data_IF_001691295853
#
_entry.id   IF_001691295853
#
_cell.length_a   1.000
_cell.length_b   1.000
_cell.length_c   1.000
_cell.angle_alpha   90.00
_cell.angle_beta   90.00
_cell.angle_gamma   90.00
#
_symmetry.space_group_name_H-M   'P 1'
#
loop_
_entity.id
_entity.type
_entity.pdbx_description
1 polymer ?
#
# COMPACT_ATOMS: atom_id res chain seq x y z
N UNK A 1 -38.91 11.78 -36.38
CA UNK A 1 -37.26 12.91 -36.22
C UNK A 1 -36.96 11.78 -36.36
N UNK A 2 -36.19 10.98 -35.10
CA UNK A 2 -35.06 10.61 -34.82
C UNK A 2 -33.79 9.79 -36.07
N UNK A 3 -34.91 8.59 -36.93
CA UNK A 3 -34.66 7.96 -37.95
C UNK A 3 -33.67 8.76 -39.17
N UNK A 4 -34.31 9.73 -39.29
CA UNK A 4 -33.92 10.90 -40.20
C UNK A 4 -32.57 11.82 -39.83
N UNK A 5 -32.66 12.17 -38.71
CA UNK A 5 -31.72 12.77 -37.95
C UNK A 5 -30.63 11.65 -37.78
N UNK A 6 -30.39 10.37 -37.63
CA UNK A 6 -29.47 9.68 -37.56
C UNK A 6 -28.75 9.41 -39.40
N UNK A 7 -29.69 9.12 -40.13
CA UNK A 7 -29.31 8.94 -41.84
C UNK A 7 -28.20 10.08 -41.95
N UNK A 8 -28.70 11.35 -41.92
CA UNK A 8 -27.56 12.97 -42.62
C UNK A 8 -26.46 12.87 -41.38
N UNK A 9 -26.54 12.28 -40.04
CA UNK A 9 -25.16 12.40 -39.83
C UNK A 9 -24.11 11.22 -39.80
N UNK A 10 -24.89 9.84 -40.42
CA UNK A 10 -24.15 8.41 -40.91
C UNK A 10 -23.80 8.99 -42.36
N UNK A 11 -24.24 9.62 -43.09
CA UNK A 11 -23.61 10.43 -44.33
C UNK A 11 -22.76 11.50 -44.36
N UNK A 12 -22.70 12.25 -43.55
CA UNK A 12 -21.30 13.04 -42.74
C UNK A 12 -20.10 12.30 -42.30
N UNK A 13 -20.49 11.42 -41.76
CA UNK A 13 -19.71 10.22 -41.70
C UNK A 13 -19.20 9.62 -42.62
N UNK A 14 -19.80 9.48 -43.86
CA UNK A 14 -19.02 8.33 -45.15
C UNK A 14 -18.60 9.22 -45.98
N UNK A 15 -18.57 10.91 -45.70
CA UNK A 15 -18.04 11.77 -46.62
C UNK A 15 -16.61 12.17 -45.69
N UNK A 16 -17.14 12.63 -44.66
CA UNK A 16 -15.30 12.58 -44.08
C UNK A 16 -14.33 11.24 -43.78
N UNK A 17 -14.78 10.38 -43.84
CA UNK A 17 -14.58 9.03 -43.86
C UNK A 17 -13.77 9.01 -45.31
N UNK A 18 -14.38 9.23 -46.40
CA UNK A 18 -13.88 9.10 -47.69
C UNK A 18 -13.03 10.13 -48.08
N UNK A 19 -12.62 11.29 -47.57
CA UNK A 19 -11.54 12.38 -47.27
C UNK A 19 -10.56 11.70 -46.65
N UNK A 20 -10.55 10.84 -45.87
CA UNK A 20 -9.89 10.53 -44.76
C UNK A 20 -8.84 9.28 -45.46
N UNK A 21 -9.97 7.90 -46.19
CA UNK A 21 -8.95 7.12 -46.44
C UNK A 21 -8.60 7.34 -48.42
N UNK A 22 -8.69 8.49 -49.06
CA UNK A 22 -8.18 9.24 -49.82
C UNK A 22 -6.34 9.86 -49.73
N UNK A 23 -6.27 9.64 -48.90
CA UNK A 23 -5.32 10.08 -48.22
C UNK A 23 -4.15 9.26 -47.17
N UNK A 24 -5.20 8.46 -46.32
CA UNK A 24 -3.84 7.51 -45.61
C UNK A 24 -5.08 6.14 -45.36
N UNK A 25 -4.10 5.27 -45.53
CA UNK A 25 -4.59 3.62 -45.38
C UNK A 25 -4.85 3.58 -43.84
N UNK A 26 -6.03 3.37 -43.51
CA UNK A 26 -6.32 3.33 -42.41
C UNK A 26 -7.32 1.46 -41.66
N UNK A 27 -7.01 0.62 -40.82
CA UNK A 27 -7.86 -0.17 -40.17
C UNK A 27 -9.27 0.02 -40.04
N UNK A 28 -10.31 -1.14 -39.73
CA UNK A 28 -11.58 -0.53 -39.49
C UNK A 28 -11.51 0.06 -38.14
N UNK A 29 -10.66 -0.74 -37.19
CA UNK A 29 -10.23 0.42 -35.80
C UNK A 29 -9.88 1.59 -36.03
N UNK A 30 -8.90 1.45 -36.82
CA UNK A 30 -8.94 3.23 -36.88
C UNK A 30 -9.91 4.29 -37.12
N UNK A 31 -10.44 3.58 -38.62
CA UNK A 31 -11.76 4.50 -38.99
C UNK A 31 -12.74 4.74 -38.19
N UNK A 32 -13.25 3.40 -37.87
CA UNK A 32 -14.52 3.40 -36.90
C UNK A 32 -13.88 4.02 -35.19
N UNK A 33 -13.54 4.24 -34.60
CA UNK A 33 -13.00 4.88 -33.62
C UNK A 33 -13.05 5.95 -33.68
N UNK A 34 -13.08 6.86 -34.46
CA UNK A 34 -12.92 8.62 -34.87
C UNK A 34 -14.63 8.95 -35.17
N UNK A 35 -15.70 8.31 -34.85
CA UNK A 35 -16.73 7.77 -35.20
C UNK A 35 -17.80 7.40 -34.14
N UNK A 36 -16.97 7.00 -33.24
CA UNK A 36 -17.82 5.91 -32.16
C UNK A 36 -18.76 7.08 -31.82
N UNK A 37 -18.36 7.94 -31.15
CA UNK A 37 -19.30 9.11 -30.15
C UNK A 37 -20.27 9.50 -31.02
N UNK A 38 -20.14 10.00 -32.41
CA UNK A 38 -20.99 10.69 -33.38
C UNK A 38 -21.96 9.15 -33.65
N UNK A 39 -21.48 8.36 -34.32
CA UNK A 39 -22.47 7.17 -34.41
C UNK A 39 -23.52 6.58 -33.34
N UNK A 40 -23.23 6.69 -31.99
CA UNK A 40 -23.54 5.92 -30.86
C UNK A 40 -23.40 4.25 -31.15
N UNK A 41 -22.24 3.72 -31.76
CA UNK A 41 -21.59 2.23 -31.77
C UNK A 41 -20.62 2.15 -30.75
N UNK A 42 -20.76 0.80 -30.23
CA UNK A 42 -20.13 0.40 -29.13
C UNK A 42 -18.65 -0.29 -29.47
N UNK A 43 -18.71 -0.64 -30.92
CA UNK A 43 -17.50 -1.16 -31.28
C UNK A 43 -16.93 -0.07 -32.84
N UNK A 44 -15.91 0.23 -32.60
CA UNK A 44 -14.69 0.95 -34.00
C UNK A 44 -14.54 -0.16 -34.30
N UNK A 45 -13.99 -1.70 -34.36
CA UNK A 45 -14.14 -2.44 -35.69
C UNK A 45 -15.49 -2.52 -36.52
N UNK A 46 -16.36 -2.55 -36.00
CA UNK A 46 -17.38 -2.83 -36.47
C UNK A 46 -17.92 -1.66 -37.54
N UNK A 47 -18.15 -0.53 -36.43
CA UNK A 47 -18.56 1.04 -37.06
C UNK A 47 -17.23 1.31 -38.66
N UNK A 48 -15.98 0.88 -38.54
CA UNK A 48 -15.34 0.95 -39.66
C UNK A 48 -15.46 -0.04 -40.58
N UNK A 49 -15.67 -1.00 -40.07
CA UNK A 49 -16.22 -2.31 -41.41
C UNK A 49 -17.59 -1.52 -42.15
N UNK A 50 -18.38 -1.37 -41.43
CA UNK A 50 -19.92 -0.36 -42.06
C UNK A 50 -19.37 0.50 -43.17
N UNK A 51 -18.54 1.42 -42.48
CA UNK A 51 -18.01 2.67 -43.20
C UNK A 51 -17.44 2.35 -44.65
N UNK A 52 -16.70 1.20 -44.18
CA UNK A 52 -15.70 0.85 -45.36
C UNK A 52 -16.69 -0.04 -46.74
N UNK A 53 -17.91 -1.07 -46.38
CA UNK A 53 -18.52 -1.41 -47.10
C UNK A 53 -19.52 -0.23 -47.87
N UNK A 54 -20.05 0.59 -46.86
CA UNK A 54 -20.68 1.87 -47.31
C UNK A 54 -20.06 2.95 -48.96
N UNK A 55 -18.96 2.49 -48.67
CA UNK A 55 -17.90 3.42 -49.59
C UNK A 55 -17.22 2.30 -50.78
N UNK A 56 -17.40 0.90 -50.63
CA UNK A 56 -16.64 0.07 -51.39
C UNK A 56 -15.02 0.45 -51.72
N UNK A 57 -14.64 0.69 -50.26
CA UNK A 57 -13.12 0.74 -49.77
C UNK A 57 -12.73 -0.52 -49.39
N UNK A 58 -11.73 -1.27 -50.10
CA UNK A 58 -10.87 -2.52 -49.43
C UNK A 58 -10.37 -2.46 -48.53
N UNK A 59 -9.90 -3.22 -47.75
CA UNK A 59 -9.61 -3.97 -46.52
C UNK A 59 -7.63 -3.89 -46.94
N UNK A 60 -7.53 -3.10 -45.28
CA UNK A 60 -5.80 -2.37 -45.50
C UNK A 60 -4.89 -3.39 -45.02
N UNK A 61 -3.98 -3.85 -45.42
CA UNK A 61 -2.88 -4.66 -45.00
C UNK A 61 -1.97 -4.16 -43.60
N UNK A 62 -1.60 -2.79 -43.96
CA UNK A 62 -1.18 -2.16 -43.34
C UNK A 62 -1.68 -0.68 -42.87
N UNK A 63 -2.00 -0.56 -41.84
CA UNK A 63 -2.75 0.55 -40.95
C UNK A 63 -1.56 1.87 -40.57
N UNK A 64 -2.01 3.20 -41.40
CA UNK A 64 -1.27 4.38 -41.05
C UNK A 64 -0.71 4.65 -39.70
N UNK A 65 -1.84 4.50 -38.87
CA UNK A 65 -1.69 5.19 -37.36
C UNK A 65 -1.12 3.60 -36.68
N UNK A 66 -1.79 2.89 -36.90
CA UNK A 66 -1.59 1.97 -35.66
C UNK A 66 -0.31 0.52 -36.05
N UNK A 67 -0.41 0.69 -37.03
CA UNK A 67 0.91 -0.43 -38.03
C UNK A 67 0.38 -1.56 -37.01
N UNK A 68 -0.74 -2.19 -37.48
CA UNK A 68 -1.05 -3.31 -37.18
C UNK A 68 -1.43 -3.69 -35.51
N UNK A 69 -1.33 -2.85 -34.73
CA UNK A 69 -1.11 -3.11 -33.42
C UNK A 69 -2.68 -3.55 -32.94
N UNK A 70 -4.05 -3.12 -33.87
CA UNK A 70 -4.93 -3.74 -33.67
C UNK A 70 -5.47 -5.04 -33.51
N UNK A 71 -4.73 -6.13 -34.59
CA UNK A 71 -4.30 -6.93 -34.97
C UNK A 71 -3.68 -7.91 -33.80
N UNK A 72 -3.05 -7.14 -33.09
CA UNK A 72 -2.28 -8.21 -32.16
C UNK A 72 -3.04 -7.99 -30.84
N UNK A 73 -3.99 -7.45 -30.37
CA UNK A 73 -4.85 -7.36 -29.36
C UNK A 73 -4.83 -8.50 -28.61
N UNK A 74 -5.22 -9.78 -29.37
CA UNK A 74 -5.72 -10.96 -28.51
C UNK A 74 -4.21 -11.93 -28.15
N UNK A 75 -3.18 -11.34 -28.79
CA UNK A 75 -1.66 -11.59 -27.93
C UNK A 75 -1.57 -11.05 -26.29
N UNK A 76 -1.99 -9.86 -26.55
CA UNK A 76 -1.82 -8.95 -25.52
C UNK A 76 -2.44 -9.25 -24.48
N UNK A 77 -4.11 -9.41 -24.71
CA UNK A 77 -5.34 -10.24 -23.22
C UNK A 77 -4.38 -11.64 -23.16
N UNK A 78 -3.92 -12.39 -24.21
CA UNK A 78 -3.53 -13.68 -23.41
C UNK A 78 -2.08 -13.30 -22.55
N UNK A 79 -1.06 -12.85 -22.95
CA UNK A 79 -0.11 -12.15 -21.78
C UNK A 79 -0.92 -11.27 -20.55
N UNK A 80 -1.96 -10.51 -20.39
CA UNK A 80 -2.49 -10.32 -19.33
C UNK A 80 -3.69 -11.42 -18.57
N UNK A 81 -3.85 -12.31 -19.30
CA UNK A 81 -4.43 -13.70 -18.65
C UNK A 81 -3.20 -14.35 -18.06
N UNK A 82 -2.05 -14.41 -18.53
CA UNK A 82 -0.84 -15.18 -18.09
C UNK A 82 -0.24 -14.38 -16.79
N UNK A 83 0.07 -13.44 -16.94
CA UNK A 83 0.48 -12.57 -16.06
C UNK A 83 -0.60 -12.19 -14.46
N UNK A 84 -1.81 -12.41 -14.83
CA UNK A 84 -2.78 -12.70 -14.04
C UNK A 84 -2.82 -13.84 -12.95
N UNK A 85 -2.18 -15.12 -13.30
CA UNK A 85 -1.78 -16.06 -12.97
C UNK A 85 -1.63 -16.33 -11.28
N UNK A 86 -2.28 -16.42 -10.87
CA UNK A 86 -2.32 -16.24 -8.86
C UNK A 86 -3.15 -15.46 -8.64
N UNK A 87 -3.68 -14.30 -8.65
CA UNK A 87 -3.61 -13.41 -8.40
C UNK A 87 -5.20 -13.52 -8.13
N UNK A 88 -6.10 -13.13 -6.99
CA UNK A 88 -7.52 -12.78 -7.17
C UNK A 88 -7.59 -11.04 -7.12
N UNK A 89 -8.52 -10.86 -7.89
CA UNK A 89 -9.09 -9.64 -8.17
C UNK A 89 -10.49 -9.26 -8.62
N UNK A 90 -11.25 -8.96 -8.56
CA UNK A 90 -12.85 -8.95 -9.19
C UNK A 90 -12.91 -7.26 -10.12
N UNK A 91 -11.85 -6.49 -9.88
CA UNK A 91 -11.90 -5.20 -10.73
C UNK A 91 -10.61 -5.27 -11.54
N UNK A 92 -10.25 -4.35 -12.05
CA UNK A 92 -9.42 -4.13 -13.02
C UNK A 92 -9.51 -2.78 -14.11
N UNK A 93 -8.14 -2.13 -13.91
CA UNK A 93 -7.82 -1.25 -14.95
C UNK A 93 -6.63 -1.70 -16.16
N UNK A 94 -6.72 -0.82 -17.97
CA UNK A 94 -5.61 -1.29 -18.49
C UNK A 94 -4.93 0.06 -18.83
N UNK A 95 -3.59 0.05 -18.85
CA UNK A 95 -2.64 1.13 -18.96
C UNK A 95 -2.05 0.97 -20.45
N UNK A 96 -1.56 1.48 -21.04
CA UNK A 96 -0.84 1.67 -22.16
C UNK A 96 0.44 2.33 -22.44
N UNK A 97 1.28 1.61 -22.51
CA UNK A 97 2.64 2.61 -22.96
C UNK A 97 2.93 2.23 -24.65
N UNK A 98 2.79 3.23 -25.42
CA UNK A 98 2.55 3.43 -26.96
C UNK A 98 3.98 4.19 -27.44
N UNK A 99 4.56 3.51 -28.74
CA UNK A 99 5.43 4.16 -29.62
C UNK A 99 5.17 5.28 -30.12
N UNK A 100 5.88 6.41 -29.07
CA UNK A 100 5.47 8.15 -29.71
C UNK A 100 5.34 8.17 -31.43
N UNK A 101 5.51 7.85 -32.12
CA UNK A 101 5.68 7.57 -33.67
C UNK A 101 3.70 7.09 -33.73
N UNK A 102 3.70 5.95 -32.87
CA UNK A 102 2.19 6.14 -33.43
C UNK A 102 1.19 6.98 -32.64
N UNK A 103 1.20 7.80 -31.40
CA UNK A 103 1.06 8.96 -30.81
C UNK A 103 0.50 10.09 -31.79
N UNK A 104 1.82 10.43 -32.46
CA UNK A 104 2.03 11.60 -33.73
C UNK A 104 1.20 11.61 -34.41
N UNK A 105 1.16 10.17 -34.82
CA UNK A 105 0.21 10.41 -36.34
C UNK A 105 -0.65 10.25 -36.06
N UNK A 106 -1.66 9.84 -35.20
CA UNK A 106 -2.97 9.48 -34.61
C UNK A 106 -3.23 10.91 -34.27
N UNK A 107 -2.40 12.02 -33.56
CA UNK A 107 -2.05 13.39 -33.49
C UNK A 107 -2.70 14.03 -34.57
N UNK A 108 -1.70 14.21 -35.56
CA UNK A 108 -1.58 14.38 -36.77
C UNK A 108 -2.77 14.21 -38.04
N UNK A 109 -2.91 13.48 -37.75
CA UNK A 109 -4.45 12.90 -38.59
C UNK A 109 -5.44 13.42 -37.95
N UNK A 110 -5.98 13.46 -36.63
CA UNK A 110 -7.03 14.42 -36.10
C UNK A 110 -7.47 15.71 -36.09
N UNK A 111 -6.09 15.97 -35.66
CA UNK A 111 -5.34 17.73 -36.17
C UNK A 111 -6.23 18.18 -37.70
N UNK A 112 -5.64 17.07 -38.44
CA UNK A 112 -5.71 17.80 -40.62
C UNK A 112 -7.61 17.41 -40.41
N UNK A 113 -8.01 16.60 -39.91
CA UNK A 113 -9.37 16.56 -40.11
C UNK A 113 -10.27 16.73 -39.53
N UNK A 114 -9.91 17.63 -38.66
CA UNK A 114 -10.81 18.42 -37.63
C UNK A 114 -11.50 17.62 -36.42
N UNK A 115 -11.24 16.38 -36.48
CA UNK A 115 -11.50 15.60 -35.30
C UNK A 115 -11.69 15.91 -34.11
N UNK A 116 -12.41 16.57 -33.25
CA UNK A 116 -12.98 16.79 -32.10
C UNK A 116 -13.35 16.06 -31.56
N UNK A 117 -13.38 16.11 -29.89
CA UNK A 117 -14.43 15.09 -28.88
C UNK A 117 -14.09 13.53 -29.50
N UNK A 118 -13.26 13.14 -30.09
CA UNK A 118 -12.40 11.53 -30.53
C UNK A 118 -11.56 11.27 -29.10
N UNK A 119 -11.90 10.20 -28.99
CA UNK A 119 -10.62 9.25 -28.24
C UNK A 119 -9.75 9.17 -28.90
N UNK A 120 -8.27 9.60 -28.57
CA UNK A 120 -6.91 9.16 -28.64
C UNK A 120 -6.49 7.49 -28.57
N UNK A 121 -5.52 7.22 -29.54
CA UNK A 121 -5.36 5.78 -30.55
C UNK A 121 -5.10 4.72 -28.62
N UNK A 122 -4.63 5.73 -27.30
CA UNK A 122 -3.91 5.08 -26.14
C UNK A 122 -5.47 4.59 -25.56
N UNK A 123 -6.53 5.33 -25.67
CA UNK A 123 -7.67 5.35 -24.85
C UNK A 123 -8.46 3.95 -25.82
N UNK A 124 -8.26 4.47 -27.36
CA UNK A 124 -9.37 2.93 -27.96
C UNK A 124 -8.34 1.89 -27.73
N UNK A 125 -7.20 1.35 -27.84
CA UNK A 125 -6.30 0.41 -27.51
C UNK A 125 -6.73 -0.65 -26.12
N UNK A 126 -6.85 1.07 -25.14
CA UNK A 126 -6.99 0.08 -23.83
C UNK A 126 -8.28 -0.28 -23.61
N UNK A 127 -9.05 0.57 -24.06
CA UNK A 127 -10.47 0.15 -23.69
C UNK A 127 -11.19 -1.48 -24.73
N UNK A 128 -10.38 -1.53 -25.66
CA UNK A 128 -10.17 -2.97 -26.47
C UNK A 128 -9.81 -3.66 -26.26
N UNK A 129 -8.49 -3.86 -24.99
CA UNK A 129 -8.01 -4.69 -24.33
C UNK A 129 -9.06 -4.98 -22.76
N UNK A 130 -9.43 -4.15 -22.53
CA UNK A 130 -10.14 -4.01 -21.34
C UNK A 130 -11.55 -4.64 -21.46
N UNK A 131 -12.21 -4.34 -22.38
CA UNK A 131 -13.61 -5.22 -23.25
C UNK A 131 -13.05 -6.86 -23.61
N UNK A 132 -11.82 -7.05 -23.82
CA UNK A 132 -11.68 -8.48 -24.26
C UNK A 132 -11.14 -8.95 -23.37
N UNK A 133 -10.44 -8.88 -22.41
CA UNK A 133 -9.87 -9.42 -21.17
C UNK A 133 -11.63 -9.81 -19.88
N UNK A 134 -11.75 -8.61 -19.63
CA UNK A 134 -13.47 -8.97 -19.11
C UNK A 134 -14.05 -9.80 -19.41
N UNK A 135 -14.81 -10.16 -20.58
CA UNK A 135 -15.42 -11.41 -21.16
C UNK A 135 -14.40 -12.51 -20.94
N UNK A 136 -12.88 -12.34 -21.02
CA UNK A 136 -12.58 -13.66 -20.86
C UNK A 136 -12.17 -14.51 -19.01
N UNK A 137 -12.34 -12.96 -18.05
CA UNK A 137 -11.85 -13.52 -17.14
C UNK A 137 -13.20 -13.54 -16.30
N UNK A 138 -14.42 -12.76 -16.82
CA UNK A 138 -15.51 -12.36 -16.23
C UNK A 138 -15.29 -11.45 -14.83
N UNK A 139 -13.90 -10.46 -14.97
CA UNK A 139 -14.06 -9.28 -14.31
C UNK A 139 -14.38 -8.02 -14.67
N UNK A 140 -14.55 -7.08 -13.58
CA UNK A 140 -15.59 -6.03 -14.09
C UNK A 140 -14.40 -5.29 -14.29
N UNK A 141 -14.14 -4.00 -15.11
CA UNK A 141 -13.35 -2.42 -15.51
C UNK A 141 -13.68 -1.72 -14.55
N UNK A 142 -12.67 -1.26 -13.39
CA UNK A 142 -13.01 -0.07 -12.93
C UNK A 142 -12.08 0.89 -12.69
N UNK A 143 -11.85 2.06 -13.45
CA UNK A 143 -10.96 3.25 -13.21
C UNK A 143 -10.44 3.71 -12.41
N UNK A 144 -11.15 4.02 -11.27
CA UNK A 144 -11.48 5.02 -9.86
C UNK A 144 -10.34 3.68 -8.85
N UNK A 145 -11.21 2.55 -8.32
CA UNK A 145 -10.05 2.22 -7.44
C UNK A 145 -9.80 0.39 -7.82
N UNK A 146 -9.35 0.15 -9.08
CA UNK A 146 -8.92 -1.33 -9.47
C UNK A 146 -8.38 -1.76 -8.38
N UNK A 147 -8.68 -2.99 -8.31
CA UNK A 147 -8.02 -4.65 -7.22
C UNK A 147 -6.66 -4.17 -8.01
N UNK A 148 -6.59 -4.48 -9.78
CA UNK A 148 -5.13 -4.53 -10.07
C UNK A 148 -5.34 -3.78 -11.32
N UNK A 149 -3.96 -2.99 -11.31
CA UNK A 149 -3.89 -2.56 -12.88
C UNK A 149 -3.13 -2.83 -13.95
N UNK A 150 -3.61 -3.78 -14.80
CA UNK A 150 -2.51 -3.46 -16.49
C UNK A 150 -1.64 -2.98 -16.83
N UNK A 151 -0.36 -2.94 -17.05
CA UNK A 151 -0.15 -1.65 -18.22
C UNK A 151 0.84 -2.81 -18.91
N UNK A 152 0.19 -2.11 -20.04
CA UNK A 152 0.85 -3.08 -21.63
C UNK A 152 1.79 -2.27 -21.74
N UNK A 153 3.31 -2.82 -22.30
CA UNK A 153 4.66 -1.81 -22.75
C UNK A 153 4.33 -2.06 -24.08
N UNK A 154 3.93 -1.58 -25.22
CA UNK A 154 3.96 -1.73 -26.68
C UNK A 154 5.65 -1.56 -27.55
N UNK A 155 6.21 -1.30 -26.49
CA UNK A 155 7.47 -0.79 -27.21
C UNK A 155 8.73 -2.12 -26.57
N UNK A 156 8.36 -2.87 -25.49
CA UNK A 156 9.27 -3.63 -25.75
C UNK A 156 8.16 -4.98 -25.44
N UNK A 157 7.09 -5.26 -25.61
CA UNK A 157 5.85 -6.16 -25.58
C UNK A 157 6.05 -7.17 -24.57
N UNK A 158 5.30 -6.18 -23.50
CA UNK A 158 5.55 -6.82 -21.90
C UNK A 158 4.58 -6.22 -21.27
N UNK A 159 3.57 -7.15 -20.66
CA UNK A 159 2.99 -6.73 -19.50
C UNK A 159 3.31 -6.49 -17.84
N UNK A 160 3.03 -5.86 -17.28
CA UNK A 160 3.09 -5.56 -15.58
C UNK A 160 1.94 -5.72 -15.07
N UNK A 161 1.78 -5.76 -14.05
CA UNK A 161 0.83 -5.81 -13.16
C UNK A 161 0.99 -4.78 -11.59
N UNK A 162 0.52 -4.18 -11.26
CA UNK A 162 -0.13 -3.33 -9.70
C UNK A 162 -1.21 -3.69 -9.17
N UNK A 163 -1.13 -4.50 -7.89
CA UNK A 163 -2.20 -4.65 -7.42
C UNK A 163 -2.25 -3.98 -6.33
N UNK A 164 -3.99 -3.62 -5.75
CA UNK A 164 -4.22 -2.61 -4.84
C UNK A 164 -3.48 -3.31 -3.63
N UNK A 165 -2.83 -2.19 -2.85
CA UNK A 165 -2.19 -2.82 -1.42
C UNK A 165 -3.66 -3.38 -0.59
N UNK A 166 -3.13 -4.32 0.58
CA UNK A 166 -4.77 -4.57 1.57
C UNK A 166 -3.72 -4.12 2.76
N UNK A 167 -4.69 -3.72 3.76
CA UNK A 167 -4.62 -3.17 4.88
C UNK A 167 -5.10 -4.48 6.24
N UNK A 168 -4.04 -4.65 6.99
CA UNK A 168 -4.29 -4.89 8.43
C UNK A 168 -4.41 -4.00 9.37
N UNK A 169 -5.21 -4.46 10.68
CA UNK A 169 -4.81 -4.38 11.95
C UNK A 169 -4.39 -5.21 13.02
N UNK A 170 -3.59 -5.52 13.48
CA UNK A 170 -3.58 -6.56 14.27
C UNK A 170 -2.84 -6.27 15.54
N UNK A 171 -3.16 -7.30 16.84
CA UNK A 171 -1.77 -6.86 17.98
C UNK A 171 -0.97 -8.37 17.94
N UNK A 172 -0.30 -7.83 18.59
CA UNK A 172 0.34 -9.03 19.13
C UNK A 172 1.25 -9.28 20.39
N UNK A 173 1.32 -9.95 20.96
CA UNK A 173 2.06 -10.92 22.30
C UNK A 173 3.54 -10.69 22.44
N UNK A 174 4.60 -10.71 22.96
CA UNK A 174 5.81 -11.29 22.74
C UNK A 174 5.85 -12.08 24.33
N UNK A 175 6.55 -12.61 24.48
CA UNK A 175 6.38 -13.60 25.61
C UNK A 175 7.69 -14.30 25.87
N UNK A 176 8.98 -13.81 24.78
CA UNK A 176 9.88 -13.98 25.20
C UNK A 176 10.79 -12.57 25.18
N UNK A 177 12.00 -12.48 25.99
CA UNK A 177 13.03 -11.93 25.69
C UNK A 177 14.19 -11.76 25.08
N UNK A 178 14.86 -11.14 24.43
CA UNK A 178 16.07 -10.93 23.61
C UNK A 178 15.50 -11.20 21.81
N UNK A 179 14.25 -10.80 21.75
CA UNK A 179 13.81 -10.95 20.60
C UNK A 179 13.04 -9.41 19.99
N UNK A 180 13.92 -8.78 19.45
CA UNK A 180 13.95 -6.97 18.77
C UNK A 180 12.37 -6.95 18.33
N UNK A 181 12.20 -5.73 17.47
CA UNK A 181 11.02 -5.65 17.30
C UNK A 181 10.91 -5.25 15.91
N UNK A 182 12.01 -4.55 15.58
CA UNK A 182 12.16 -4.36 14.11
C UNK A 182 13.25 -5.56 13.30
N UNK A 183 12.84 -5.53 11.96
CA UNK A 183 13.44 -6.16 11.08
C UNK A 183 14.68 -5.31 11.01
N UNK A 184 16.06 -6.07 10.34
CA UNK A 184 17.19 -5.38 9.75
C UNK A 184 16.58 -4.71 8.03
N UNK A 185 16.95 -4.33 7.45
CA UNK A 185 16.57 -3.90 6.03
C UNK A 185 17.61 -4.76 4.83
N UNK A 186 17.32 -5.18 3.78
CA UNK A 186 18.22 -5.94 3.01
C UNK A 186 19.29 -4.70 2.85
N UNK A 187 20.36 -5.39 2.50
CA UNK A 187 21.61 -3.89 2.58
C UNK A 187 21.37 -3.78 1.13
N UNK A 188 21.38 -4.86 0.31
CA UNK A 188 21.57 -4.40 -1.02
C UNK A 188 20.17 -3.31 -1.41
N UNK A 189 19.36 -3.77 -1.53
CA UNK A 189 18.26 -2.82 -2.12
C UNK A 189 17.47 -1.84 -0.83
N UNK A 190 18.04 -1.88 0.15
CA UNK A 190 18.14 -0.49 1.35
C UNK A 190 15.96 -0.98 2.01
N UNK A 191 15.65 -1.93 1.71
CA UNK A 191 14.30 -2.04 2.00
C UNK A 191 13.08 -2.23 0.92
N UNK A 192 13.73 -1.87 -0.34
CA UNK A 192 13.24 -1.54 -1.40
C UNK A 192 12.65 -2.82 -1.95
N UNK A 193 13.16 -3.94 -1.95
CA UNK A 193 12.94 -5.29 -2.31
C UNK A 193 13.74 -5.40 -3.69
N UNK A 194 14.45 -7.01 -3.56
CA UNK A 194 15.75 -7.18 -4.72
C UNK A 194 14.96 -8.59 -4.61
N UNK A 195 16.13 -8.98 -5.86
CA UNK A 195 15.90 -10.46 -5.97
C UNK A 195 16.74 -11.41 -5.16
N UNK A 196 18.01 -10.53 -4.47
CA UNK A 196 18.24 -11.35 -3.36
C UNK A 196 17.75 -11.59 -2.24
N UNK A 197 16.36 -10.58 -2.15
CA UNK A 197 15.67 -10.85 -0.67
C UNK A 197 14.25 -11.22 -0.88
N UNK A 198 14.23 -11.79 -2.24
CA UNK A 198 12.87 -12.28 -2.52
C UNK A 198 11.83 -11.31 -2.66
N UNK A 199 11.96 -9.76 -3.33
CA UNK A 199 11.44 -9.00 -3.50
C UNK A 199 10.87 -8.44 -1.86
N UNK A 200 11.04 -9.11 -0.42
CA UNK A 200 10.70 -8.89 0.50
C UNK A 200 11.28 -7.78 1.76
N UNK A 201 12.29 -7.24 0.95
CA UNK A 201 13.31 -6.01 1.78
C UNK A 201 14.08 -6.30 2.77
N UNK A 202 13.71 -7.71 3.66
CA UNK A 202 14.34 -7.81 4.75
C UNK A 202 14.92 -9.44 4.44
N UNK A 203 15.72 -9.90 5.07
CA UNK A 203 16.32 -10.93 4.52
C UNK A 203 16.38 -12.19 5.89
N UNK A 204 16.29 -11.46 6.75
CA UNK A 204 15.53 -12.37 8.46
C UNK A 204 14.67 -12.49 8.45
N UNK A 205 14.47 -13.27 9.54
CA UNK A 205 12.68 -13.14 10.07
C UNK A 205 12.64 -13.20 11.52
N UNK A 206 13.78 -13.00 12.52
CA UNK A 206 14.27 -13.16 13.68
C UNK A 206 13.97 -11.86 14.52
N UNK A 207 12.82 -11.49 14.15
CA UNK A 207 12.54 -10.40 14.91
C UNK A 207 10.81 -10.64 14.70
N UNK A 208 10.01 -9.58 15.77
CA UNK A 208 8.12 -9.26 15.71
C UNK A 208 7.74 -8.98 14.19
N UNK A 209 8.56 -7.65 13.55
CA UNK A 209 8.01 -7.51 12.03
C UNK A 209 8.74 -8.99 11.10
N UNK A 210 9.98 -9.57 11.51
CA UNK A 210 9.97 -10.71 10.74
C UNK A 210 9.15 -12.03 10.39
N UNK A 211 8.84 -12.44 11.88
CA UNK A 211 7.90 -13.36 12.00
C UNK A 211 6.57 -13.01 11.81
N UNK A 212 6.09 -11.48 12.07
CA UNK A 212 4.71 -11.31 11.27
C UNK A 212 4.51 -11.18 9.65
N UNK A 213 5.72 -10.62 9.33
CA UNK A 213 6.00 -11.13 7.76
C UNK A 213 6.19 -12.09 7.30
N UNK A 214 6.62 -12.63 7.73
CA UNK A 214 6.50 -14.36 6.86
C UNK A 214 5.22 -14.78 7.48
N UNK A 215 4.52 -14.87 8.38
CA UNK A 215 2.67 -15.07 7.72
C UNK A 215 1.87 -14.62 7.06
N UNK A 216 2.29 -13.30 6.99
CA UNK A 216 1.44 -12.64 6.07
C UNK A 216 1.78 -13.14 4.69
N UNK A 217 3.24 -12.87 4.11
CA UNK A 217 3.54 -13.39 2.96
C UNK A 217 3.00 -14.99 2.92
N UNK A 218 3.13 -16.05 3.41
CA UNK A 218 2.51 -16.98 3.37
C UNK A 218 0.75 -17.25 3.02
N UNK A 219 0.11 -16.19 3.87
CA UNK A 219 -1.25 -15.84 3.94
C UNK A 219 -1.86 -15.34 2.62
N UNK A 220 -1.12 -14.23 1.93
CA UNK A 220 -1.37 -13.47 0.94
C UNK A 220 -0.70 -13.21 0.33
N UNK A 221 0.21 -14.29 0.09
CA UNK A 221 1.20 -14.08 -1.50
C UNK A 221 1.32 -12.58 -1.42
N UNK A 222 1.99 -11.69 -0.74
CA UNK A 222 2.46 -10.52 -0.98
C UNK A 222 3.96 -10.23 -0.75
N UNK A 223 4.42 -9.28 -1.76
CA UNK A 223 6.02 -8.91 -1.94
C UNK A 223 6.41 -8.42 -0.79
N UNK A 224 5.78 -7.21 -0.21
CA UNK A 224 6.13 -6.79 1.18
C UNK A 224 5.36 -6.50 1.98
N UNK A 225 5.64 -6.36 2.99
CA UNK A 225 4.90 -5.73 4.46
C UNK A 225 5.62 -4.30 4.68
N UNK A 226 4.81 -3.43 4.70
CA UNK A 226 5.14 -2.23 5.66
C UNK A 226 4.32 -1.75 7.21
N UNK A 227 5.38 -2.10 7.64
CA UNK A 227 4.24 -1.68 9.21
C UNK A 227 4.38 -0.53 9.77
N UNK A 228 3.12 0.52 10.31
CA UNK A 228 2.96 1.14 11.15
C UNK A 228 2.72 0.75 12.74
N UNK A 229 4.04 0.85 13.40
CA UNK A 229 4.28 -0.03 14.93
C UNK A 229 3.19 0.80 15.95
N UNK A 230 2.57 1.04 17.06
CA UNK A 230 1.93 1.86 18.08
C UNK A 230 3.41 1.74 18.95
N UNK A 231 3.93 2.56 18.98
CA UNK A 231 4.97 2.87 19.93
C UNK A 231 6.18 2.03 19.55
N UNK A 232 7.44 1.68 20.32
CA UNK A 232 8.60 0.99 19.96
C UNK A 232 8.71 0.01 21.53
N UNK A 233 9.50 -0.93 21.51
CA UNK A 233 9.50 -1.79 22.23
C UNK A 233 11.69 -2.36 22.48
N UNK A 234 11.80 -2.74 23.29
CA UNK A 234 12.96 -3.36 23.72
C UNK A 234 13.38 -4.64 23.20
N UNK A 235 14.36 -5.30 23.17
CA UNK A 235 14.67 -6.62 22.57
C UNK A 235 14.28 -7.69 23.78
N UNK A 236 14.69 -6.92 25.19
CA UNK A 236 14.52 -7.24 26.26
C UNK A 236 12.94 -7.01 27.06
N UNK A 237 12.17 -6.22 26.37
CA UNK A 237 10.86 -6.21 27.16
C UNK A 237 10.36 -7.43 26.93
N UNK A 238 9.14 -7.64 27.56
CA UNK A 238 7.71 -8.40 27.11
C UNK A 238 6.43 -7.55 26.78
N UNK A 239 5.78 -8.34 25.66
CA UNK A 239 4.52 -7.30 25.50
C UNK A 239 3.21 -8.01 26.06
N UNK A 240 2.99 -7.87 26.99
CA UNK A 240 1.44 -8.70 27.54
C UNK A 240 0.28 -8.35 27.43
N UNK A 241 -0.75 -8.78 28.59
CA UNK A 241 -2.58 -8.17 28.23
C UNK A 241 -2.97 -8.38 26.95
N UNK A 242 -3.09 -7.23 26.62
CA UNK A 242 -4.37 -7.18 25.04
C UNK A 242 -3.10 -6.83 23.86
N UNK A 243 -1.83 -7.33 24.68
CA UNK A 243 -1.09 -7.19 23.25
C UNK A 243 -0.62 -5.63 22.88
N UNK A 244 0.30 -5.58 22.36
CA UNK A 244 0.49 -4.52 20.85
C UNK A 244 -0.27 -3.97 20.08
N UNK A 245 -0.89 -3.08 19.38
CA UNK A 245 -1.43 -2.79 18.22
C UNK A 245 -0.68 -2.58 16.93
N UNK A 246 -0.97 -2.85 15.83
CA UNK A 246 0.10 -2.60 14.97
C UNK A 246 -0.72 -2.40 13.32
N UNK A 247 -0.41 -1.63 12.35
CA UNK A 247 -1.01 -1.20 10.69
C UNK A 247 0.16 -2.16 10.58
N UNK A 248 -0.41 -2.92 9.12
CA UNK A 248 0.18 -3.64 8.27
C UNK A 248 -0.50 -2.87 7.00
N UNK A 249 0.51 -2.57 5.77
CA UNK A 249 0.18 -2.60 4.22
C UNK A 249 1.04 -3.29 3.74
N UNK A 250 0.49 -4.74 2.80
CA UNK A 250 1.01 -5.32 2.38
C UNK A 250 0.61 -5.04 0.40
N UNK A 251 1.61 -5.09 0.51
CA UNK A 251 1.97 -4.76 -0.88
C UNK A 251 2.26 -5.81 -2.43
N UNK A 252 1.80 -5.86 -3.07
CA UNK A 252 1.27 -6.91 -4.57
C UNK A 252 0.34 -7.94 -4.05
N UNK A 253 0.04 -8.50 -2.64
CA UNK A 253 -0.99 -9.10 -2.58
C UNK A 253 -1.57 -9.96 -3.46
N UNK A 254 -1.30 -11.55 -3.63
CA UNK A 254 -2.09 -12.32 -4.68
C UNK A 254 -3.71 -12.70 -4.10
N UNK A 255 -3.64 -12.88 -2.55
CA UNK A 255 -4.91 -13.02 -2.27
C UNK A 255 -4.92 -11.94 -1.27
N UNK A 256 -6.67 -11.84 -1.36
CA UNK A 256 -7.50 -10.90 -0.75
C UNK A 256 -8.29 -11.21 0.29
N UNK A 257 -8.98 -12.40 -0.54
CA UNK A 257 -10.42 -12.71 0.50
C UNK A 257 -9.96 -13.82 1.49
N UNK A 258 -9.36 -13.60 2.72
CA UNK A 258 -8.77 -14.67 3.10
C UNK A 258 -9.66 -14.54 4.60
N UNK A 259 -9.88 -15.56 4.87
CA UNK A 259 -10.16 -16.07 6.41
C UNK A 259 -8.92 -15.81 7.34
N UNK A 260 -8.58 -14.55 8.13
CA UNK A 260 -8.19 -14.67 9.56
C UNK A 260 -8.40 -15.41 10.32
N UNK A 261 -7.58 -15.99 11.15
CA UNK A 261 -7.62 -16.84 12.65
C UNK A 261 -7.67 -15.43 13.89
N UNK A 262 -8.64 -15.98 14.33
CA UNK A 262 -8.66 -15.07 15.83
C UNK A 262 -7.36 -15.04 16.22
N UNK A 263 -6.63 -16.16 16.79
CA UNK A 263 -5.50 -15.72 17.16
C UNK A 263 -4.09 -17.19 16.63
N UNK A 264 -3.01 -16.43 16.13
CA UNK A 264 -1.90 -17.38 15.41
C UNK A 264 -0.37 -17.17 16.05
N UNK A 265 0.01 -18.26 17.16
CA UNK A 265 1.47 -18.30 17.49
C UNK A 265 2.45 -18.89 16.45
N UNK A 266 3.07 -17.69 16.61
CA UNK A 266 4.00 -17.48 16.19
C UNK A 266 5.73 -17.79 16.50
N UNK A 267 5.66 -18.86 17.06
CA UNK A 267 6.81 -19.22 18.46
C UNK A 267 7.17 -18.54 19.26
N UNK A 268 7.68 -17.25 19.06
CA UNK A 268 8.26 -16.09 20.38
C UNK A 268 6.93 -15.10 20.34
N UNK A 269 5.66 -15.47 19.67
CA UNK A 269 5.03 -14.27 19.57
C UNK A 269 3.99 -15.03 18.90
N UNK A 270 2.67 -14.07 19.86
CA UNK A 270 1.13 -14.69 19.11
C UNK A 270 0.62 -13.50 18.69
N UNK A 271 0.43 -13.51 17.57
CA UNK A 271 -0.71 -12.22 16.63
C UNK A 271 -2.33 -12.74 17.33
N UNK A 272 -3.27 -11.64 17.75
CA UNK A 272 -4.94 -12.09 17.32
C UNK A 272 -5.29 -10.71 16.72
N UNK A 273 -6.68 -10.89 17.06
CA UNK A 273 -7.55 -9.68 16.41
C UNK A 273 -6.76 -9.00 15.22
N UNK A 274 -6.52 -9.75 14.44
CA UNK A 274 -5.80 -9.60 12.96
C UNK A 274 -7.22 -9.43 12.07
N UNK A 275 -7.36 -8.16 11.57
CA UNK A 275 -8.49 -7.86 10.47
C UNK A 275 -7.97 -6.58 9.38
N UNK A 276 -8.96 -7.30 8.44
CA UNK A 276 -8.31 -6.24 7.03
C UNK A 276 -9.23 -4.99 7.64
N UNK A 277 -8.78 -3.88 7.08
CA UNK A 277 -9.05 -2.49 6.93
C UNK A 277 -9.40 -1.42 6.06
N UNK A 278 -9.98 -0.64 5.26
CA UNK A 278 -9.66 0.35 4.69
C UNK A 278 -8.82 0.35 3.77
N UNK A 279 -7.81 1.74 5.41
CA UNK A 279 -6.77 2.42 5.36
C UNK A 279 -6.32 2.55 6.68
N UNK A 280 -4.95 2.86 6.73
CA UNK A 280 -4.02 3.15 7.79
C UNK A 280 -4.65 4.55 8.32
N UNK A 281 -4.84 5.23 9.53
CA UNK A 281 -4.94 6.09 10.48
C UNK A 281 -3.65 7.04 9.49
N UNK A 282 -4.48 8.49 9.16
CA UNK A 282 -3.29 9.30 8.47
C UNK A 282 -2.98 9.99 9.81
N UNK A 283 -2.16 10.38 9.73
CA UNK A 283 -1.15 11.36 11.26
C UNK A 283 -0.93 10.23 12.26
N UNK A 284 -0.51 11.19 13.47
CA UNK A 284 -0.22 11.17 14.68
C UNK A 284 -1.13 9.65 15.43
N UNK A 285 -1.06 8.99 15.69
CA UNK A 285 -1.67 7.73 16.35
C UNK A 285 -1.77 7.71 17.99
N UNK A 286 -2.67 8.43 18.67
CA UNK A 286 -2.79 9.23 20.07
C UNK A 286 -2.69 7.55 20.58
N UNK A 287 -1.85 6.67 21.84
CA UNK A 287 -2.18 5.63 22.33
C UNK A 287 -1.72 6.13 23.75
N UNK A 288 -2.11 5.34 24.97
CA UNK A 288 -2.25 5.43 26.59
C UNK A 288 -1.68 4.19 26.74
N UNK A 289 0.10 3.91 27.23
CA UNK A 289 0.62 2.62 28.26
C UNK A 289 0.73 2.57 29.25
N UNK A 290 0.22 1.16 29.73
CA UNK A 290 0.50 0.71 31.07
C UNK A 290 1.81 -0.24 31.16
N UNK A 291 3.23 0.30 32.00
CA UNK A 291 4.26 -0.21 31.73
C UNK A 291 5.29 -0.42 32.97
N UNK A 292 5.53 -1.94 33.30
CA UNK A 292 6.31 -2.15 34.39
C UNK A 292 7.82 -1.70 34.22
N UNK A 293 8.32 -1.05 35.00
CA UNK A 293 9.97 -0.81 34.80
C UNK A 293 10.30 -1.61 36.15
N UNK A 294 11.75 -2.26 35.91
CA UNK A 294 12.71 -2.50 37.02
C UNK A 294 13.86 -1.35 36.80
N UNK A 295 14.25 -0.97 38.13
CA UNK A 295 15.38 -0.15 37.89
C UNK A 295 16.15 -0.05 39.37
N UNK A 296 17.65 -0.31 38.42
CA UNK A 296 18.34 -0.46 39.54
C UNK A 296 19.25 1.06 39.91
N UNK A 297 19.77 1.15 41.26
CA UNK A 297 20.53 2.38 41.36
C UNK A 297 22.01 2.54 41.81
N UNK A 298 22.78 3.78 41.59
CA UNK A 298 23.80 3.01 42.16
C UNK A 298 24.09 3.27 43.54
N UNK A 299 23.31 3.77 44.22
CA UNK A 299 23.38 3.89 45.85
C UNK A 299 22.18 3.13 46.24
N UNK A 300 22.14 3.02 47.80
CA UNK A 300 20.97 2.65 48.32
C UNK A 300 20.05 2.93 48.28
N UNK A 301 18.57 3.04 48.39
CA UNK A 301 17.19 3.62 48.42
C UNK A 301 16.65 3.72 49.61
N UNK A 302 15.93 4.71 50.15
CA UNK A 302 15.19 4.33 50.97
C UNK A 302 13.78 4.83 50.55
N UNK A 303 12.58 3.70 51.22
CA UNK A 303 10.97 3.97 50.82
C UNK A 303 10.67 5.61 50.98
N UNK A 304 11.39 5.74 51.81
CA UNK A 304 10.67 7.57 51.94
C UNK A 304 10.99 8.27 50.77
N UNK A 305 12.58 7.81 50.38
CA UNK A 305 12.97 8.38 48.88
C UNK A 305 11.83 8.19 47.77
N UNK A 306 11.56 6.48 47.78
CA UNK A 306 10.57 7.03 46.88
C UNK A 306 8.90 7.17 46.75
N UNK A 307 8.81 8.07 47.77
CA UNK A 307 7.59 8.69 48.15
C UNK A 307 7.87 9.94 46.87
N UNK A 308 8.98 10.74 46.69
CA UNK A 308 9.07 11.73 45.93
C UNK A 308 8.69 11.19 44.59
N UNK A 309 8.32 9.90 43.89
CA UNK A 309 7.84 9.34 42.63
C UNK A 309 6.77 9.83 42.30
N UNK A 310 5.86 10.66 43.55
CA UNK A 310 4.28 10.45 43.23
C UNK A 310 4.38 11.94 43.01
N UNK A 311 5.54 12.78 42.55
CA UNK A 311 5.15 14.15 41.92
C UNK A 311 5.59 14.07 40.94
N UNK A 312 5.29 13.00 39.84
CA UNK A 312 5.99 12.42 38.21
C UNK A 312 4.18 12.83 37.66
N UNK A 313 3.11 12.35 39.15
CA UNK A 313 1.81 12.17 37.97
C UNK A 313 1.23 13.92 38.04
N UNK A 314 2.16 14.85 38.60
CA UNK A 314 1.26 16.47 39.16
C UNK A 314 1.96 17.24 37.83
N UNK A 315 3.47 16.35 37.30
CA UNK A 315 4.22 17.32 36.76
C UNK A 315 4.51 16.83 34.83
N UNK A 316 3.87 17.09 34.07
CA UNK A 316 3.99 16.77 32.82
C UNK A 316 5.65 16.89 32.48
N UNK A 317 6.05 15.63 31.73
CA UNK A 317 7.44 15.20 31.20
C UNK A 317 7.71 15.75 30.13
N UNK A 318 8.65 16.52 29.71
CA UNK A 318 9.33 16.83 28.95
C UNK A 318 10.02 16.19 28.10
N UNK A 319 10.35 15.79 26.95
CA UNK A 319 10.97 15.29 26.20
C UNK A 319 11.46 15.90 24.75
N UNK A 320 12.85 16.31 24.80
CA UNK A 320 13.67 16.39 23.75
C UNK A 320 14.16 15.78 22.79
N UNK A 321 13.08 15.75 21.50
CA UNK A 321 14.02 14.83 20.36
C UNK A 321 15.51 15.11 20.04
N UNK A 322 15.82 14.46 18.66
CA UNK A 322 17.24 14.68 18.03
C UNK A 322 16.93 16.06 17.33
N UNK A 323 15.63 16.93 16.88
CA UNK A 323 15.62 17.27 16.24
C UNK A 323 15.23 18.89 17.63
N UNK A 324 15.59 18.71 18.57
CA UNK A 324 15.62 19.62 19.46
C UNK A 324 13.84 19.91 19.92
N UNK A 325 13.20 19.83 18.96
CA UNK A 325 12.02 19.45 19.40
C UNK A 325 11.52 18.97 20.61
N UNK A 326 10.65 20.13 21.55
CA UNK A 326 10.03 19.03 22.31
C UNK A 326 8.83 18.75 22.68
N UNK A 327 8.33 17.88 23.79
CA UNK A 327 6.83 17.17 23.87
C UNK A 327 7.13 16.67 24.81
N UNK A 328 5.49 16.75 25.28
CA UNK A 328 5.05 17.17 26.74
C UNK A 328 4.29 15.91 26.78
N UNK A 329 4.37 14.82 27.83
CA UNK A 329 3.73 13.92 28.27
C UNK A 329 3.47 14.05 29.03
N UNK A 330 2.34 12.85 29.79
CA UNK A 330 1.64 13.08 31.00
C UNK A 330 2.09 11.67 31.56
N UNK A 331 1.85 11.41 33.51
CA UNK A 331 1.81 9.84 33.78
C UNK A 331 0.66 10.06 34.19
N UNK A 332 -0.54 9.29 34.09
CA UNK A 332 -1.64 9.59 35.32
C UNK A 332 -1.48 8.67 36.43
N UNK A 333 -0.80 7.34 36.38
CA UNK A 333 -1.26 6.66 37.13
C UNK A 333 0.93 5.87 37.84
N UNK A 334 0.84 6.36 38.99
CA UNK A 334 1.97 5.76 39.28
C UNK A 334 1.95 4.53 40.61
N UNK A 335 2.55 3.81 40.76
CA UNK A 335 2.97 2.91 41.81
C UNK A 335 4.09 2.09 41.98
N UNK A 336 4.76 1.98 42.90
CA UNK A 336 6.08 1.70 43.33
C UNK A 336 6.25 0.49 44.23
N UNK A 337 7.45 -0.30 44.35
CA UNK A 337 7.53 -1.77 45.36
C UNK A 337 9.01 -1.42 45.31
N UNK A 338 9.64 -1.26 46.48
CA UNK A 338 10.54 -1.32 46.58
C UNK A 338 11.47 -3.12 46.64
N UNK A 339 12.05 -3.14 46.03
CA UNK A 339 12.58 -4.48 45.69
C UNK A 339 13.64 -5.07 46.53
N UNK A 340 14.59 -4.70 46.71
CA UNK A 340 16.15 -4.58 47.46
C UNK A 340 16.48 -3.22 47.88
N UNK A 341 18.03 -3.01 48.60
CA UNK A 341 18.36 -2.11 48.84
C UNK A 341 18.77 -0.93 47.97
N UNK A 342 18.84 -1.28 46.35
CA UNK A 342 19.47 -1.04 45.20
C UNK A 342 19.00 -1.04 44.03
N UNK A 343 17.25 -1.41 44.11
CA UNK A 343 16.52 -1.99 42.91
C UNK A 343 15.02 -1.77 43.37
N UNK A 344 13.67 -1.38 42.62
CA UNK A 344 12.82 -0.99 42.84
C UNK A 344 12.08 -0.97 41.49
N UNK A 345 10.43 -1.31 41.77
CA UNK A 345 9.95 -1.74 40.43
C UNK A 345 8.95 -0.28 40.50
N UNK A 346 8.92 0.56 39.56
CA UNK A 346 7.35 1.37 38.88
C UNK A 346 6.79 0.49 37.93
N UNK A 347 5.16 0.77 38.33
CA UNK A 347 4.42 0.98 37.23
C UNK A 347 3.25 2.12 36.87
N UNK A 348 3.67 2.61 35.75
CA UNK A 348 3.31 3.71 35.14
C UNK A 348 1.82 3.76 34.14
N UNK A 349 0.88 4.45 34.45
CA UNK A 349 0.18 4.42 33.16
C UNK A 349 0.35 5.62 32.28
N UNK A 350 1.05 5.95 31.46
CA UNK A 350 1.09 7.33 30.79
C UNK A 350 0.73 7.18 29.39
N UNK A 351 1.12 8.41 28.87
CA UNK A 351 1.00 8.59 27.51
C UNK A 351 1.59 7.74 26.57
N UNK A 352 1.65 7.50 25.63
CA UNK A 352 2.86 6.78 24.51
C UNK A 352 3.82 7.62 24.35
N UNK A 353 4.86 6.81 23.82
CA UNK A 353 6.15 7.34 23.07
C UNK A 353 7.03 7.92 24.05
N UNK A 354 6.89 7.84 25.48
CA UNK A 354 8.02 8.16 26.75
C UNK A 354 9.00 7.09 25.94
N UNK A 355 10.06 7.44 25.78
CA UNK A 355 11.29 6.62 25.59
C UNK A 355 12.24 5.91 27.35
N UNK A 356 11.75 5.00 27.88
CA UNK A 356 11.56 4.65 28.96
C UNK A 356 12.65 4.52 29.63
N UNK A 357 13.76 4.17 28.82
CA UNK A 357 15.05 4.09 29.36
C UNK A 357 15.73 5.31 29.85
N UNK A 358 15.62 6.35 28.82
CA UNK A 358 15.64 7.65 29.07
C UNK A 358 14.96 8.48 30.04
N UNK A 359 14.03 7.93 30.35
CA UNK A 359 13.35 8.75 31.30
C UNK A 359 13.34 8.29 32.62
N UNK A 360 14.24 6.99 32.68
CA UNK A 360 14.58 6.33 33.96
C UNK A 360 16.05 6.83 33.99
N UNK A 361 17.00 7.53 33.46
CA UNK A 361 18.35 7.74 33.70
C UNK A 361 18.09 9.45 33.75
N UNK A 362 17.98 9.81 32.41
CA UNK A 362 16.95 11.47 32.24
C UNK A 362 17.78 11.98 31.22
N UNK A 363 18.03 11.30 30.17
CA UNK A 363 18.89 12.05 29.13
C UNK A 363 17.98 12.64 28.17
N UNK A 364 17.70 13.93 28.15
CA UNK A 364 16.98 14.83 27.70
C UNK A 364 15.47 15.09 27.89
N UNK A 365 15.24 14.52 29.00
CA UNK A 365 13.69 14.67 29.56
C UNK A 365 13.92 14.99 30.95
N UNK A 366 13.13 15.35 31.52
CA UNK A 366 12.38 16.53 32.78
C UNK A 366 11.14 16.62 32.65
N UNK A 367 10.89 16.28 34.17
CA UNK A 367 11.35 15.55 35.05
C UNK A 367 11.89 14.07 34.52
N UNK A 368 12.93 13.16 34.99
CA UNK A 368 13.42 11.87 35.41
C UNK A 368 12.90 10.80 36.32
N UNK A 369 13.58 9.73 36.29
CA UNK A 369 12.95 9.46 37.53
C UNK A 369 14.76 9.55 38.28
N UNK A 370 15.73 9.57 37.66
CA UNK A 370 16.84 10.04 38.30
C UNK A 370 16.55 11.45 39.31
N UNK A 371 16.03 12.50 37.96
CA UNK A 371 16.55 14.00 38.73
C UNK A 371 15.36 13.78 39.73
N UNK A 372 14.40 13.41 40.21
CA UNK A 372 13.39 13.32 41.32
C UNK A 372 14.10 12.75 42.47
N UNK A 373 14.80 11.55 42.34
CA UNK A 373 15.31 10.74 43.19
C UNK A 373 16.42 11.42 43.84
N UNK A 374 17.17 12.13 42.85
CA UNK A 374 18.15 13.07 43.19
C UNK A 374 19.49 11.79 43.21
N UNK A 375 19.46 10.41 42.70
CA UNK A 375 19.99 9.47 42.39
C UNK A 375 20.40 9.00 40.76
N UNK A 376 21.40 8.62 40.85
CA UNK A 376 21.42 8.05 39.80
C UNK A 376 21.03 6.64 38.85
N UNK A 377 20.31 6.40 37.71
CA UNK A 377 19.06 5.22 38.58
C UNK A 377 19.18 4.50 36.93
N UNK A 378 19.42 3.36 36.69
CA UNK A 378 19.10 2.62 35.58
C UNK A 378 18.04 1.87 34.96
N UNK A 379 17.71 1.58 34.04
CA UNK A 379 16.31 0.78 33.73
C UNK A 379 17.30 -0.58 33.16
N UNK A 380 17.01 -1.46 34.12
CA UNK A 380 17.11 -3.29 33.93
C UNK A 380 16.36 -3.47 32.60
N UNK A 381 15.03 -3.53 32.88
CA UNK A 381 14.37 -3.94 32.00
C UNK A 381 12.71 -3.07 31.95
N UNK A 382 11.57 -3.08 31.49
CA UNK A 382 10.44 -2.62 31.30
C UNK A 382 9.68 -3.51 30.27
N UNK A 383 8.38 -3.78 30.76
CA UNK A 383 7.61 -4.67 30.57
C UNK A 383 6.30 -3.98 29.73
N UNK A 384 5.44 -4.24 28.91
CA UNK A 384 4.42 -3.59 27.99
C UNK A 384 3.33 -4.18 28.75
N UNK A 385 2.09 -3.66 29.82
CA UNK A 385 1.05 -4.72 29.81
C UNK A 385 0.02 -4.29 29.40
N UNK A 386 0.03 -3.22 28.62
CA UNK A 386 -1.32 -2.81 27.82
C UNK A 386 -1.41 -1.73 27.33
N UNK A 387 -1.62 -1.15 26.14
CA UNK A 387 -1.75 -0.14 25.61
C UNK A 387 -3.09 0.25 24.82
N UNK A 388 -3.97 1.50 25.00
CA UNK A 388 -5.06 1.61 24.82
C UNK A 388 -5.06 2.70 23.34
N UNK A 389 -5.09 2.31 23.03
CA UNK A 389 -5.54 3.51 21.33
C UNK A 389 -6.34 4.56 21.64
N UNK A 390 -6.00 5.79 21.81
CA UNK A 390 -7.36 7.11 21.73
C UNK A 390 -7.80 6.99 20.87
N UNK A 391 -9.28 6.98 20.98
CA UNK A 391 -10.34 7.57 19.72
C UNK A 391 -10.10 8.83 19.36
#
# INVERSE_FOLDING_TARGET
MQKYDMLEEFDKIILQSKSILQEYDLCDNCLGRFFISSAHWSSGRRLGNKIRNSINSRAVTKCHICKDLFSKIDLYVKMMCDTSIGYEFSTFTVGAILKQSIIERDDKLRSKFHLRGVDGIKTAVTRELGKKFARKTTTRIDHLLPDMTFTINFKTEQCSVKTKPVFLYGRYIKDKRGFPQKEESCQDCKGKGCNFCDNHGIILFDSVEGKISQFLYEKFGANQVKFTWIGGEDKTSLVMGKGRPFFAKLLSPKKRNIRLPKKSNLDEITIHGLRQIDHIPNGPIYFKSKINILVSTKNNISSQKLKKLKQLITTPIEITDANNKQHKKTIYKLKYKKNSLRSFTVEIEADGGIPIKRFVDGFNIIPSISSILGIQCSCEKFDINQIYLSK
#
